data_IF_844282987455
#
_entry.id   IF_844282987455
#
_cell.length_a   1.000
_cell.length_b   1.000
_cell.length_c   1.000
_cell.angle_alpha   90.00
_cell.angle_beta   90.00
_cell.angle_gamma   90.00
#
_symmetry.space_group_name_H-M   'P 1'
#
loop_
_entity.id
_entity.type
_entity.pdbx_description
1 polymer ?
#
# COMPACT_ATOMS: atom_id res chain seq x y z
N UNK A 1 3.88 -33.29 19.99
CA UNK A 1 3.33 -34.64 20.43
C UNK A 1 2.77 -34.48 21.43
N UNK A 2 2.82 -33.61 22.72
CA UNK A 2 3.04 -33.07 24.13
C UNK A 2 1.07 -32.48 23.83
N UNK A 3 0.81 -31.86 23.18
CA UNK A 3 -0.70 -31.42 22.93
C UNK A 3 -1.54 -32.10 22.53
N UNK A 4 -1.06 -33.04 21.77
CA UNK A 4 -2.50 -34.18 22.23
C UNK A 4 -2.65 -35.05 23.34
N UNK A 5 -1.91 -34.53 24.19
CA UNK A 5 -1.52 -35.75 25.40
C UNK A 5 -2.29 -35.00 26.74
N UNK A 6 -3.15 -33.79 26.69
CA UNK A 6 -3.69 -32.78 27.60
C UNK A 6 -4.77 -32.64 27.53
N UNK A 7 -5.74 -32.91 26.42
CA UNK A 7 -7.08 -33.34 26.66
C UNK A 7 -7.49 -33.70 24.93
N UNK A 8 -8.25 -34.08 24.46
CA UNK A 8 -8.88 -34.75 23.38
C UNK A 8 -9.99 -33.56 22.65
N UNK A 9 -10.03 -32.24 23.52
CA UNK A 9 -10.77 -31.20 23.43
C UNK A 9 -9.65 -30.00 22.87
N UNK A 10 -8.67 -29.97 22.95
CA UNK A 10 -7.16 -29.43 23.10
C UNK A 10 -6.97 -29.44 21.22
N UNK A 11 -7.41 -30.31 20.54
CA UNK A 11 -7.08 -30.69 19.15
C UNK A 11 -8.06 -29.55 18.37
N UNK A 12 -9.41 -29.92 18.54
CA UNK A 12 -10.47 -28.93 17.94
C UNK A 12 -9.85 -27.49 18.35
N UNK A 13 -9.57 -27.23 19.51
CA UNK A 13 -9.59 -25.55 20.03
C UNK A 13 -8.66 -25.34 19.27
N UNK A 14 -7.38 -25.90 19.26
CA UNK A 14 -6.15 -25.37 18.61
C UNK A 14 -6.54 -25.64 16.90
N UNK A 15 -7.01 -26.01 16.27
CA UNK A 15 -7.46 -25.93 14.84
C UNK A 15 -8.28 -24.96 14.71
N UNK A 16 -9.23 -24.39 15.46
CA UNK A 16 -10.23 -23.27 15.78
C UNK A 16 -9.06 -22.07 15.61
N UNK A 17 -8.26 -22.35 16.58
CA UNK A 17 -7.43 -20.97 16.45
C UNK A 17 -6.62 -20.54 15.87
N UNK A 18 -6.31 -21.87 15.09
CA UNK A 18 -5.29 -22.13 13.76
C UNK A 18 -5.44 -21.40 12.41
N UNK A 19 -7.07 -22.01 12.56
CA UNK A 19 -8.20 -20.82 11.19
C UNK A 19 -8.28 -19.55 11.49
N UNK A 20 -8.47 -18.99 12.83
CA UNK A 20 -8.35 -17.39 12.89
C UNK A 20 -7.47 -16.80 12.75
N UNK A 21 -6.34 -17.35 13.45
CA UNK A 21 -5.17 -16.96 12.95
C UNK A 21 -4.53 -16.91 11.54
N UNK A 22 -5.39 -17.46 10.47
CA UNK A 22 -4.71 -17.68 8.85
C UNK A 22 -6.36 -16.68 8.75
N UNK A 23 -7.24 -16.84 8.76
CA UNK A 23 -8.32 -16.27 8.22
C UNK A 23 -8.36 -14.99 8.54
N UNK A 24 -8.30 -14.20 9.47
CA UNK A 24 -8.06 -12.61 9.68
C UNK A 24 -6.86 -12.11 9.07
N UNK A 25 -5.44 -12.24 8.80
CA UNK A 25 -4.77 -11.08 8.17
C UNK A 25 -4.59 -11.50 6.77
N UNK A 26 -5.74 -12.74 6.15
CA UNK A 26 -5.78 -12.96 4.63
C UNK A 26 -6.96 -11.91 4.53
N UNK A 27 -8.35 -11.92 5.37
CA UNK A 27 -9.55 -10.97 5.09
C UNK A 27 -8.67 -9.40 5.28
N UNK A 28 -7.84 -8.97 6.39
CA UNK A 28 -7.33 -7.70 6.40
C UNK A 28 -6.40 -7.49 4.81
N UNK A 29 -5.63 -8.46 4.85
CA UNK A 29 -4.84 -8.72 3.44
C UNK A 29 -5.72 -8.41 2.04
N UNK A 30 -6.62 -8.88 1.62
CA UNK A 30 -7.85 -8.43 0.98
C UNK A 30 -8.43 -7.25 1.15
N UNK A 31 -8.77 -6.38 2.10
CA UNK A 31 -9.01 -5.21 2.02
C UNK A 31 -7.72 -4.42 1.98
N UNK A 32 -6.68 -4.15 2.43
CA UNK A 32 -5.16 -3.57 1.73
C UNK A 32 -4.62 -4.05 0.38
N UNK A 33 -5.63 -4.81 -0.79
CA UNK A 33 -5.55 -4.86 -1.49
C UNK A 33 -7.13 -4.08 -2.54
N UNK A 34 -7.62 -3.51 -1.78
CA UNK A 34 -8.79 -2.94 -2.20
C UNK A 34 -8.26 -1.22 -2.34
N UNK A 35 -6.99 -0.66 -1.75
CA UNK A 35 -6.63 0.26 -1.66
C UNK A 35 -5.97 1.02 -2.51
N UNK A 36 -5.61 -0.21 -3.60
CA UNK A 36 -4.72 -0.07 -4.95
C UNK A 36 -6.00 -0.11 -6.02
N UNK A 37 -7.13 -1.01 -5.88
CA UNK A 37 -7.95 -1.33 -6.85
C UNK A 37 -8.23 0.42 -7.70
N UNK A 38 -8.02 0.53 -9.00
CA UNK A 38 -8.06 1.31 -9.56
C UNK A 38 -10.25 1.35 -9.95
N UNK A 39 -10.68 2.52 -9.50
CA UNK A 39 -12.33 2.88 -9.96
C UNK A 39 -12.45 2.48 -11.44
N UNK A 40 -13.60 2.89 -12.00
CA UNK A 40 -13.43 3.19 -13.24
C UNK A 40 -13.74 4.68 -13.03
N UNK A 41 -13.47 5.59 -14.31
CA UNK A 41 -13.42 6.82 -14.48
C UNK A 41 -14.76 7.60 -14.44
N UNK A 42 -15.13 8.64 -13.95
CA UNK A 42 -16.35 8.85 -14.24
C UNK A 42 -16.92 9.95 -15.65
N UNK A 43 -15.65 10.31 -16.32
CA UNK A 43 -16.13 11.31 -17.39
C UNK A 43 -14.60 10.60 -18.16
N UNK A 44 -14.15 10.33 -19.71
CA UNK A 44 -13.42 10.03 -19.88
C UNK A 44 -12.39 11.18 -20.92
N UNK A 45 -12.63 12.68 -21.05
CA UNK A 45 -12.23 13.94 -21.33
C UNK A 45 -11.66 14.22 -20.15
N UNK A 46 -11.91 14.43 -19.01
CA UNK A 46 -11.77 14.80 -17.78
C UNK A 46 -10.20 13.92 -17.37
N UNK A 47 -10.46 12.70 -17.18
CA UNK A 47 -9.73 11.58 -16.67
C UNK A 47 -8.73 12.15 -17.97
N UNK A 48 -9.02 12.32 -19.00
CA UNK A 48 -7.56 12.08 -19.99
C UNK A 48 -6.30 13.44 -19.42
N UNK A 49 -7.13 14.65 -19.28
CA UNK A 49 -6.40 15.73 -18.88
C UNK A 49 -5.84 15.70 -17.48
N UNK A 50 -6.39 15.34 -16.28
CA UNK A 50 -6.14 14.94 -15.45
C UNK A 50 -4.59 13.81 -15.30
N UNK A 51 -5.07 13.12 -15.88
CA UNK A 51 -3.81 12.34 -16.21
C UNK A 51 -2.55 12.76 -17.28
N UNK A 52 -2.86 13.35 -18.20
CA UNK A 52 -1.88 14.61 -18.56
C UNK A 52 -0.92 15.09 -17.77
N UNK A 53 -2.01 16.17 -16.54
CA UNK A 53 -1.29 16.76 -15.53
C UNK A 53 -0.21 15.91 -14.60
N UNK A 54 -0.99 14.65 -14.06
CA UNK A 54 -0.67 13.76 -13.40
C UNK A 54 0.77 13.02 -14.07
N UNK A 55 0.82 12.88 -15.11
CA UNK A 55 2.25 12.89 -15.80
C UNK A 55 3.38 13.76 -16.00
N UNK A 56 2.83 15.10 -15.95
CA UNK A 56 3.82 16.16 -15.75
C UNK A 56 4.13 16.19 -14.20
N UNK A 57 3.44 15.72 -13.22
CA UNK A 57 3.71 15.84 -11.88
C UNK A 57 4.80 14.96 -11.54
N UNK A 58 4.47 13.42 -11.91
CA UNK A 58 5.47 12.43 -11.95
C UNK A 58 6.78 12.57 -12.76
N UNK A 59 7.41 12.00 -12.90
CA UNK A 59 8.81 11.73 -13.37
C UNK A 59 8.55 10.82 -14.47
N UNK A 60 9.57 10.64 -15.42
CA UNK A 60 9.80 10.23 -16.49
C UNK A 60 9.40 8.34 -16.29
N UNK A 61 10.18 8.23 -15.14
CA UNK A 61 10.27 6.55 -14.77
C UNK A 61 8.76 6.02 -14.23
N UNK A 62 8.12 7.03 -13.76
CA UNK A 62 6.84 6.87 -12.52
C UNK A 62 5.80 7.21 -13.73
N UNK A 63 6.09 7.68 -14.38
CA UNK A 63 5.14 8.08 -15.69
C UNK A 63 4.69 6.75 -16.24
N UNK A 64 5.79 5.95 -16.66
CA UNK A 64 5.81 4.69 -17.17
C UNK A 64 5.15 3.35 -16.74
N UNK A 65 5.32 3.51 -14.99
CA UNK A 65 4.80 2.91 -14.61
C UNK A 65 2.93 3.18 -14.08
N UNK A 66 3.08 4.67 -13.94
CA UNK A 66 1.93 4.92 -14.06
C UNK A 66 0.68 4.62 -15.45
N UNK A 67 1.18 4.57 -16.61
CA UNK A 67 0.82 4.17 -17.78
C UNK A 67 -0.11 2.60 -18.04
N UNK A 68 0.84 1.53 -17.15
CA UNK A 68 0.77 0.39 -17.68
C UNK A 68 -0.35 0.17 -16.19
N UNK A 69 -0.01 0.65 -14.78
CA UNK A 69 -0.88 -0.39 -13.82
C UNK A 69 -1.85 0.66 -13.26
N UNK A 70 -1.90 2.00 -13.51
CA UNK A 70 -2.76 3.17 -13.09
C UNK A 70 -2.34 3.56 -11.20
N UNK A 71 -0.80 3.51 -11.38
CA UNK A 71 -0.47 3.17 -9.73
C UNK A 71 1.16 4.34 -9.88
N UNK A 72 1.18 5.06 -9.21
CA UNK A 72 2.05 5.88 -8.99
C UNK A 72 3.42 5.39 -7.90
N UNK A 73 4.88 4.88 -8.30
CA UNK A 73 5.69 4.79 -7.15
C UNK A 73 6.48 5.73 -6.90
N UNK A 74 6.71 5.84 -5.64
CA UNK A 74 7.16 7.31 -5.16
C UNK A 74 8.47 7.23 -3.73
N UNK A 75 9.61 6.70 -3.96
CA UNK A 75 10.33 6.71 -2.76
C UNK A 75 10.55 8.10 -1.90
N UNK A 76 10.77 7.65 -0.50
CA UNK A 76 10.27 8.40 0.52
C UNK A 76 11.04 8.01 1.67
N UNK A 77 11.20 8.56 2.81
CA UNK A 77 12.06 8.58 3.84
C UNK A 77 11.48 7.15 5.23
N UNK A 78 10.60 6.60 4.89
CA UNK A 78 9.45 5.71 5.49
C UNK A 78 9.43 4.30 4.54
N UNK A 79 9.99 4.79 3.36
CA UNK A 79 10.19 3.16 2.37
C UNK A 79 9.80 3.84 1.36
N UNK A 80 9.09 2.66 0.08
CA UNK A 80 8.65 3.26 -1.25
C UNK A 80 7.24 3.31 -1.40
N UNK A 81 6.52 4.01 -1.33
CA UNK A 81 5.18 3.95 -1.88
C UNK A 81 4.96 4.00 -3.25
N UNK A 82 3.52 3.17 -2.99
CA UNK A 82 2.53 2.73 -4.23
C UNK A 82 0.97 3.53 -3.97
N UNK A 83 1.17 4.56 -4.87
CA UNK A 83 0.00 5.52 -4.73
C UNK A 83 -1.21 4.75 -5.75
N UNK A 84 -1.90 4.71 -5.38
CA UNK A 84 -3.70 4.62 -6.31
C UNK A 84 -4.74 5.71 -5.93
N UNK A 85 -5.85 5.89 -7.08
CA UNK A 85 -6.79 6.76 -6.41
C UNK A 85 -7.78 6.27 -5.16
N UNK A 86 -7.05 5.23 -4.58
CA UNK A 86 -8.18 4.56 -3.40
C UNK A 86 -7.33 4.71 -2.20
N UNK A 87 -6.09 5.15 -2.45
CA UNK A 87 -5.09 5.10 -1.16
C UNK A 87 -3.59 4.78 -1.95
N UNK A 88 -2.83 4.25 -1.04
CA UNK A 88 -1.37 3.99 -0.40
C UNK A 88 -1.01 2.90 0.21
N UNK A 89 0.03 2.01 -0.32
CA UNK A 89 0.50 1.33 -0.12
C UNK A 89 2.11 1.50 0.32
N UNK A 90 2.35 1.40 1.55
CA UNK A 90 3.92 1.76 2.12
C UNK A 90 4.84 0.00 2.28
N UNK A 91 5.85 0.28 1.12
CA UNK A 91 6.68 -0.86 0.92
C UNK A 91 7.83 -0.29 1.95
N UNK A 92 8.00 -1.31 3.38
CA UNK A 92 9.03 -0.81 4.23
C UNK A 92 10.00 -1.18 3.35
N UNK A 93 11.22 -0.46 3.84
CA UNK A 93 12.78 -1.15 3.75
C UNK A 93 13.16 -2.78 3.79
N UNK A 94 13.79 -3.15 2.83
CA UNK A 94 13.72 -4.48 2.53
C UNK A 94 12.90 -5.20 1.73
N UNK A 95 11.94 -4.75 1.64
CA UNK A 95 10.72 -4.85 0.56
C UNK A 95 10.23 -6.34 1.06
N UNK A 96 9.58 -6.39 2.13
CA UNK A 96 9.31 -7.92 2.76
C UNK A 96 8.05 -7.65 3.64
N UNK A 97 7.82 -6.39 3.98
CA UNK A 97 6.29 -6.11 4.35
C UNK A 97 6.21 -4.38 3.88
N UNK A 98 4.60 -4.48 4.41
CA UNK A 98 3.83 -3.41 3.23
C UNK A 98 2.76 -2.94 4.43
N UNK A 99 2.33 -1.72 4.69
CA UNK A 99 0.96 -1.19 5.28
C UNK A 99 0.25 -0.21 4.21
N UNK A 100 -1.02 -1.03 4.16
CA UNK A 100 -2.16 -0.28 3.22
C UNK A 100 -2.81 0.82 3.83
N UNK A 101 -3.08 2.35 3.45
CA UNK A 101 -3.78 3.49 3.88
C UNK A 101 -4.65 3.78 2.97
N UNK A 102 -6.11 3.25 3.54
CA UNK A 102 -7.17 3.98 2.94
C UNK A 102 -7.40 4.90 3.02
N UNK A 103 -7.64 6.31 2.32
CA UNK A 103 -7.88 7.43 1.70
C UNK A 103 -9.17 8.02 0.81
N UNK A 104 -9.83 7.94 2.18
CA UNK A 104 -10.91 8.89 2.00
C UNK A 104 -11.30 9.89 0.93
N UNK A 105 -11.08 10.50 -0.01
CA UNK A 105 -11.19 11.28 -1.00
C UNK A 105 -12.49 12.18 -0.54
N UNK A 106 -12.60 13.06 -0.36
CA UNK A 106 -13.71 13.61 -0.10
C UNK A 106 -14.97 13.71 -1.47
N UNK A 107 -14.90 13.77 -2.47
CA UNK A 107 -15.16 13.83 -3.75
C UNK A 107 -15.46 12.45 -4.67
N UNK A 108 -16.23 12.59 -5.16
CA UNK A 108 -16.86 10.96 -5.67
C UNK A 108 -15.99 11.16 -6.80
N UNK A 109 -16.36 12.62 -7.74
CA UNK A 109 -16.48 13.10 -8.66
C UNK A 109 -15.12 13.60 -9.47
N UNK A 110 -14.40 13.91 -8.61
CA UNK A 110 -13.04 13.64 -9.21
C UNK A 110 -12.37 13.01 -10.34
N UNK A 111 -12.02 12.92 -11.31
CA UNK A 111 -11.02 12.42 -11.86
C UNK A 111 -10.25 11.31 -10.87
N UNK A 112 -9.52 10.09 -11.33
CA UNK A 112 -8.94 8.66 -10.95
C UNK A 112 -7.62 9.73 -10.87
N UNK A 113 -7.47 10.25 -11.98
CA UNK A 113 -5.88 10.80 -11.65
C UNK A 113 -5.69 11.52 -10.51
N UNK A 114 -6.56 12.92 -10.65
CA UNK A 114 -6.74 14.13 -9.99
C UNK A 114 -6.50 13.61 -8.53
N UNK A 115 -7.19 12.70 -8.02
CA UNK A 115 -7.31 11.70 -6.44
C UNK A 115 -5.70 11.18 -6.30
N UNK A 116 -5.10 10.68 -7.66
CA UNK A 116 -4.01 10.51 -7.13
C UNK A 116 -2.67 10.93 -7.05
N UNK A 117 -2.68 12.76 -7.68
CA UNK A 117 -2.27 13.86 -7.48
C UNK A 117 -2.28 14.44 -6.20
N UNK A 118 -3.44 14.24 -5.62
CA UNK A 118 -3.94 14.83 -4.53
C UNK A 118 -3.03 14.19 -2.94
N UNK A 119 -3.50 13.09 -3.30
CA UNK A 119 -2.85 11.96 -2.48
C UNK A 119 -0.97 12.11 -2.75
N UNK A 120 -0.42 11.81 -4.03
CA UNK A 120 0.85 12.23 -3.86
C UNK A 120 1.26 13.35 -3.28
N UNK A 121 0.55 14.86 -3.86
CA UNK A 121 1.06 15.97 -2.56
C UNK A 121 1.38 16.17 -1.19
N UNK A 122 -0.36 15.27 -1.16
CA UNK A 122 -0.47 15.17 0.71
C UNK A 122 0.96 14.35 1.18
N UNK A 123 1.62 13.48 0.55
CA UNK A 123 2.44 12.58 1.16
C UNK A 123 3.62 13.27 0.73
N UNK A 124 3.82 13.69 -0.27
CA UNK A 124 4.98 14.95 -0.40
C UNK A 124 5.04 15.80 0.50
N UNK A 125 4.24 16.34 0.93
CA UNK A 125 4.57 17.43 1.96
C UNK A 125 4.81 16.78 3.21
N UNK A 126 3.68 16.42 3.42
CA UNK A 126 4.05 15.37 4.99
C UNK A 126 4.03 14.00 5.10
N UNK A 127 4.88 13.05 4.93
CA UNK A 127 5.20 11.38 4.83
C UNK A 127 3.91 11.11 6.13
N UNK A 128 4.71 11.86 7.06
CA UNK A 128 4.35 10.68 8.75
C UNK A 128 3.10 11.30 8.82
N UNK A 129 2.70 12.76 8.23
CA UNK A 129 1.26 13.26 8.73
C UNK A 129 0.59 11.86 8.19
N UNK A 130 0.98 12.21 7.00
CA UNK A 130 -0.25 10.61 5.91
C UNK A 130 0.02 9.99 6.20
N UNK A 131 0.81 9.18 7.40
CA UNK A 131 0.98 7.70 7.74
C UNK A 131 0.47 7.60 8.67
N UNK A 132 0.04 9.16 9.68
CA UNK A 132 -0.90 8.95 10.90
C UNK A 132 -2.35 9.36 10.32
N UNK A 133 -2.60 10.01 9.40
CA UNK A 133 -4.23 10.54 9.12
C UNK A 133 -5.26 9.68 9.05
N UNK A 134 -3.96 8.77 7.55
CA UNK A 134 -4.81 7.67 6.78
C UNK A 134 -5.04 6.60 7.45
N UNK A 135 -6.10 5.77 7.27
CA UNK A 135 -6.59 4.69 7.98
C UNK A 135 -6.13 3.93 7.46
N UNK A 136 -5.29 2.89 8.38
CA UNK A 136 -4.28 1.52 8.16
C UNK A 136 -5.71 0.71 8.07
N UNK A 137 -5.68 -0.10 6.50
CA UNK A 137 -6.18 -0.83 6.20
C UNK A 137 -5.89 -2.56 6.31
N UNK A 138 -4.53 -2.31 6.46
CA UNK A 138 -3.72 -3.74 6.35
C UNK A 138 -1.97 -3.23 6.73
N UNK A 139 -1.59 -3.98 7.71
CA UNK A 139 -0.14 -4.50 7.82
C UNK A 139 0.26 -6.02 7.91
N UNK A 140 1.83 -5.98 7.19
CA UNK A 140 1.91 -7.46 7.75
C UNK A 140 2.71 -7.55 5.94
N UNK A 141 3.02 -9.00 5.68
CA UNK A 141 4.20 -9.44 4.62
C UNK A 141 3.55 -9.28 3.26
N UNK A 142 4.43 -8.92 2.21
CA UNK A 142 4.41 -8.63 0.98
C UNK A 142 3.53 -9.60 0.18
N UNK A 143 3.98 -10.57 0.54
CA UNK A 143 3.30 -12.09 -0.22
C UNK A 143 2.36 -12.57 -0.01
N UNK A 144 1.61 -11.85 1.41
CA UNK A 144 -0.33 -11.83 1.45
C UNK A 144 -1.12 -10.57 0.62
N UNK A 145 -0.10 -9.60 0.43
CA UNK A 145 -1.03 -8.96 -0.06
C UNK A 145 -1.00 -9.38 -1.63
N UNK A 146 0.14 -9.76 -2.38
CA UNK A 146 0.51 -10.11 -3.84
C UNK A 146 -0.64 -10.89 -4.16
N UNK A 147 -0.95 -12.04 -3.07
CA UNK A 147 -1.86 -13.29 -3.83
C UNK A 147 -3.41 -12.29 -4.09
N UNK A 148 -3.27 -11.21 -3.45
CA UNK A 148 -4.98 -10.17 -3.26
C UNK A 148 -5.32 -9.36 -4.53
N UNK A 149 -3.98 -9.34 -4.94
CA UNK A 149 -3.58 -8.16 -6.22
C UNK A 149 -4.13 -8.26 -7.62
N UNK A 150 -3.90 -7.93 -8.32
CA UNK A 150 -4.79 -7.76 -9.75
C UNK A 150 -3.14 -8.23 -10.78
N UNK A 151 -3.00 -8.65 -11.65
CA UNK A 151 -1.94 -8.53 -12.26
C UNK A 151 -1.14 -7.55 -12.89
N UNK A 152 -1.29 -6.23 -13.11
CA UNK A 152 -0.84 -5.00 -13.12
C UNK A 152 -0.27 -4.52 -11.80
N UNK A 153 -1.56 -4.29 -10.60
CA UNK A 153 -1.08 -4.01 -9.67
C UNK A 153 0.45 -4.88 -8.70
N UNK A 154 -0.27 -6.47 -9.43
CA UNK A 154 1.43 -6.78 -8.54
C UNK A 154 2.39 -6.87 -9.22
N UNK A 155 2.43 -6.02 -10.87
CA UNK A 155 3.41 -5.39 -11.09
C UNK A 155 4.21 -4.43 -10.70
N UNK A 156 3.21 -2.97 -9.85
CA UNK A 156 3.79 -1.93 -9.78
C UNK A 156 3.94 -2.12 -8.42
N UNK A 157 3.59 -3.95 -7.25
CA UNK A 157 4.42 -3.89 -6.07
C UNK A 157 5.64 -4.44 -6.33
N UNK A 158 5.91 -5.28 -7.39
CA UNK A 158 7.18 -5.84 -7.72
C UNK A 158 8.11 -4.90 -7.61
N UNK A 159 7.83 -3.56 -8.65
CA UNK A 159 8.81 -2.57 -8.94
C UNK A 159 9.04 -2.00 -7.84
N UNK A 160 7.56 -1.78 -6.72
CA UNK A 160 8.03 -1.07 -5.53
C UNK A 160 8.81 -1.68 -4.67
N UNK A 161 8.85 -3.10 -4.19
CA UNK A 161 9.77 -4.58 -3.59
C UNK A 161 11.23 -4.19 -4.34
N UNK A 162 11.16 -4.05 -5.05
CA UNK A 162 12.48 -4.09 -5.83
C UNK A 162 13.05 -2.25 -5.60
N UNK A 163 12.88 -1.44 -5.78
CA UNK A 163 12.86 -0.23 -5.35
C UNK A 163 13.35 -0.14 -3.73
N UNK A 164 12.83 -0.64 -2.97
CA UNK A 164 12.47 -0.56 -1.55
C UNK A 164 13.68 -1.78 -0.92
N UNK A 165 14.47 -2.49 -1.95
CA UNK A 165 15.18 -3.48 -1.54
C UNK A 165 16.68 -2.79 -1.73
N UNK A 166 17.06 -1.72 -2.75
CA UNK A 166 17.53 -0.90 -3.12
C UNK A 166 18.23 0.31 -2.23
N UNK A 167 16.83 0.80 -1.39
CA UNK A 167 16.98 1.75 -0.63
C UNK A 167 17.78 1.15 0.60
N UNK A 168 18.96 1.79 1.40
CA UNK A 168 19.39 1.52 2.59
C UNK A 168 18.87 1.24 3.72
N UNK A 169 18.59 0.15 4.57
CA UNK A 169 17.56 0.36 5.40
C UNK A 169 17.78 2.07 6.15
N UNK A 170 17.09 2.55 6.59
CA UNK A 170 16.92 3.75 7.37
C UNK A 170 17.44 3.41 8.58
N UNK A 171 18.61 4.01 8.93
CA UNK A 171 19.24 4.17 10.13
C UNK A 171 18.47 4.13 11.32
N UNK A 172 18.19 3.73 12.12
CA UNK A 172 17.83 3.56 13.52
C UNK A 172 17.75 4.73 14.08
N UNK A 173 16.79 5.68 14.16
CA UNK A 173 16.97 6.77 14.81
C UNK A 173 17.59 6.58 16.27
N UNK A 174 17.74 7.38 17.11
CA UNK A 174 18.92 6.84 18.39
C UNK A 174 18.05 7.33 18.92
N UNK A 175 17.37 7.10 20.16
CA UNK A 175 16.24 7.80 20.90
C UNK A 175 17.15 8.90 21.65
N UNK A 176 17.21 10.63 21.15
CA UNK A 176 17.97 11.26 22.10
C UNK A 176 18.40 12.12 20.78
N UNK A 177 18.48 12.16 19.53
CA UNK A 177 19.03 13.29 18.44
C UNK A 177 17.66 14.16 17.89
N UNK A 178 16.43 14.01 18.70
CA UNK A 178 15.34 14.80 18.48
C UNK A 178 15.51 16.26 19.51
N UNK A 179 16.17 17.22 19.29
CA UNK A 179 16.30 18.48 20.15
C UNK A 179 16.28 19.52 19.65
N UNK A 180 15.26 20.11 20.37
CA UNK A 180 14.75 21.68 20.89
C UNK A 180 13.75 21.96 18.86
#
# INVERSE_FOLDING_TARGET
>A
MLLAALSPVTLPVGLIMLAHAWIIPELYAARGANVVRTRPAAEAVSERRALGLLGDLVGHDARAVLARTGLVIEPRTLGVWLVGDAGAVLVRPGGRRVHCYCVKASDGELPCSDRVAHLLLALRSDETGFATVANLAFSGASWRLRRRLRPCAREALGAARSAARRSPPAEPCTPGQCGV
#
